data_IF_537685319239
#
_entry.id   IF_537685319239
#
_cell.length_a   1.000
_cell.length_b   1.000
_cell.length_c   1.000
_cell.angle_alpha   90.00
_cell.angle_beta   90.00
_cell.angle_gamma   90.00
#
_symmetry.space_group_name_H-M   'P 1'
#
loop_
_entity.id
_entity.type
_entity.pdbx_description
1 polymer ?
#
# COMPACT_ATOMS: atom_id res chain seq x y z
N UNK A 1 -26.87 -34.76 26.76
CA UNK A 1 -27.18 -33.99 25.44
C UNK A 1 -25.97 -33.40 24.59
N UNK A 2 -25.51 -32.67 24.65
CA UNK A 2 -24.27 -31.79 23.85
C UNK A 2 -23.14 -33.33 23.56
N UNK A 3 -22.96 -34.19 24.28
CA UNK A 3 -22.07 -35.31 24.14
C UNK A 3 -22.54 -36.30 22.91
N UNK A 4 -23.67 -35.95 22.79
CA UNK A 4 -24.43 -36.77 21.07
C UNK A 4 -24.39 -36.17 20.11
N UNK A 5 -24.05 -34.79 20.11
CA UNK A 5 -23.78 -33.78 19.05
C UNK A 5 -22.93 -33.68 18.02
N UNK A 6 -21.76 -34.23 19.09
CA UNK A 6 -20.10 -34.42 18.53
C UNK A 6 -19.69 -35.51 17.66
N UNK A 7 -20.34 -36.91 18.10
CA UNK A 7 -20.11 -37.91 17.31
C UNK A 7 -20.70 -38.15 15.90
N UNK A 8 -21.49 -37.60 15.83
CA UNK A 8 -22.39 -37.36 14.24
C UNK A 8 -21.34 -36.18 13.61
N UNK A 9 -20.69 -35.68 13.05
CA UNK A 9 -20.03 -34.52 12.93
C UNK A 9 -18.42 -35.40 12.46
N UNK A 10 -17.97 -36.30 13.41
CA UNK A 10 -16.96 -36.52 13.16
C UNK A 10 -16.63 -37.67 12.02
N UNK A 11 -17.60 -38.08 11.42
CA UNK A 11 -17.22 -38.62 10.28
C UNK A 11 -16.91 -37.40 9.14
N UNK A 12 -17.64 -36.86 8.48
CA UNK A 12 -17.24 -35.48 8.24
C UNK A 12 -16.23 -34.55 8.20
N UNK A 13 -15.81 -34.48 9.58
CA UNK A 13 -14.39 -33.43 10.01
C UNK A 13 -13.18 -34.04 9.48
N UNK A 14 -13.53 -35.91 9.59
CA UNK A 14 -12.39 -36.98 9.38
C UNK A 14 -12.00 -36.74 7.24
N UNK A 15 -12.64 -36.86 6.72
CA UNK A 15 -13.31 -36.42 5.30
C UNK A 15 -12.59 -35.11 5.48
N UNK A 16 -12.90 -34.04 5.80
CA UNK A 16 -12.53 -33.17 5.40
C UNK A 16 -10.93 -32.32 5.68
N UNK A 17 -10.23 -33.87 6.80
CA UNK A 17 -9.50 -33.04 7.26
C UNK A 17 -7.89 -34.17 6.29
N UNK A 18 -8.69 -35.32 5.80
CA UNK A 18 -8.11 -35.92 4.59
C UNK A 18 -8.32 -35.64 3.62
N UNK A 19 -8.47 -34.97 3.19
CA UNK A 19 -8.61 -34.05 1.80
C UNK A 19 -7.24 -32.45 1.97
N UNK A 20 -6.99 -32.47 2.95
CA UNK A 20 -6.20 -30.97 3.50
C UNK A 20 -4.97 -31.31 3.23
N UNK A 21 -4.50 -32.81 3.84
CA UNK A 21 -2.86 -33.54 3.06
C UNK A 21 -2.23 -33.71 1.88
N UNK A 22 -4.23 -33.86 1.49
CA UNK A 22 -3.32 -33.60 -0.05
C UNK A 22 -3.16 -32.36 -1.44
N UNK A 23 -3.28 -30.97 -0.40
CA UNK A 23 -2.68 -29.83 -0.93
C UNK A 23 -1.02 -29.52 -0.93
N UNK A 24 -0.69 -29.79 -1.81
CA UNK A 24 0.79 -29.72 -1.90
C UNK A 24 1.27 -28.09 -1.32
N UNK A 25 1.99 -28.24 -0.28
CA UNK A 25 2.91 -26.45 0.12
C UNK A 25 3.11 -25.67 -1.21
N UNK A 26 3.59 -26.34 -2.02
CA UNK A 26 4.42 -25.76 -2.80
C UNK A 26 3.15 -25.32 -3.93
N UNK A 27 1.98 -25.59 -4.60
CA UNK A 27 0.52 -24.91 -4.72
C UNK A 27 -0.41 -23.72 -3.96
N UNK A 28 0.08 -24.13 -2.21
CA UNK A 28 -0.15 -22.94 -1.91
C UNK A 28 0.82 -21.73 -1.83
N UNK A 29 2.22 -21.73 -1.70
CA UNK A 29 2.77 -20.89 -1.77
C UNK A 29 2.91 -19.88 -3.34
N UNK A 30 2.72 -20.77 -4.46
CA UNK A 30 2.38 -20.72 -5.64
C UNK A 30 0.59 -20.03 -5.77
N UNK A 31 -0.11 -19.84 -5.25
CA UNK A 31 -1.47 -19.69 -4.83
C UNK A 31 -1.43 -17.76 -4.32
N UNK A 32 -0.64 -18.06 -3.07
CA UNK A 32 0.20 -16.94 -2.48
C UNK A 32 0.60 -15.53 -2.73
N UNK A 33 1.50 -16.30 -3.68
CA UNK A 33 2.63 -15.44 -4.77
C UNK A 33 1.04 -14.58 -5.57
N UNK A 34 0.66 -15.90 -6.15
CA UNK A 34 -0.68 -15.17 -7.42
C UNK A 34 -1.27 -13.86 -6.93
N UNK A 35 -1.77 -14.04 -6.09
CA UNK A 35 -2.74 -13.64 -4.98
C UNK A 35 -2.20 -11.72 -4.27
N UNK A 36 -0.88 -12.34 -4.29
CA UNK A 36 0.17 -10.97 -3.66
C UNK A 36 0.57 -10.33 -5.00
N UNK A 37 1.06 -11.14 -6.20
CA UNK A 37 0.70 -10.33 -7.30
C UNK A 37 -0.45 -9.48 -7.95
N UNK A 38 -1.54 -9.76 -7.65
CA UNK A 38 -3.13 -9.62 -8.01
C UNK A 38 -2.87 -8.06 -7.27
N UNK A 39 -2.74 -8.20 -5.83
CA UNK A 39 -3.03 -7.11 -5.07
C UNK A 39 -1.69 -5.86 -5.35
N UNK A 40 -0.69 -6.13 -6.26
CA UNK A 40 0.15 -5.55 -6.42
C UNK A 40 -0.26 -4.86 -7.69
N UNK A 41 -0.90 -5.04 -8.16
CA UNK A 41 -0.87 -5.03 -9.51
C UNK A 41 -2.11 -3.83 -9.70
N UNK A 42 -3.12 -4.45 -8.65
CA UNK A 42 -4.58 -3.18 -8.19
C UNK A 42 -4.03 -2.02 -7.62
N UNK A 43 -3.02 -2.31 -6.40
CA UNK A 43 -2.63 -1.23 -6.10
C UNK A 43 -1.23 0.13 -7.04
N UNK A 44 -0.74 -0.59 -7.96
CA UNK A 44 0.40 -0.01 -9.27
C UNK A 44 -0.66 0.72 -9.75
N UNK A 45 -2.25 0.07 -10.62
CA UNK A 45 -3.08 0.81 -11.42
C UNK A 45 -3.37 1.88 -10.97
N UNK A 46 -3.58 2.24 -9.71
CA UNK A 46 -4.50 3.30 -8.74
C UNK A 46 -3.45 4.31 -8.61
N UNK A 47 -1.80 4.05 -8.30
CA UNK A 47 -1.65 4.60 -7.82
C UNK A 47 -0.85 5.82 -9.64
N UNK A 48 -0.76 4.62 -10.89
CA UNK A 48 -0.45 5.28 -11.79
C UNK A 48 -1.70 5.74 -12.41
N UNK A 49 -3.06 5.72 -12.21
CA UNK A 49 -3.93 6.80 -12.23
C UNK A 49 -4.11 7.98 -11.63
N UNK A 50 -3.65 7.99 -10.28
CA UNK A 50 -3.74 9.10 -9.31
C UNK A 50 -2.11 9.71 -9.45
N UNK A 51 -0.83 9.38 -10.12
CA UNK A 51 0.28 9.92 -10.02
C UNK A 51 0.75 10.47 -11.49
N UNK A 52 -0.12 10.20 -12.43
CA UNK A 52 0.17 10.14 -13.97
C UNK A 52 1.89 9.10 -14.31
N UNK A 53 2.26 8.59 -13.78
CA UNK A 53 3.28 7.61 -13.92
C UNK A 53 3.50 6.90 -13.55
N UNK A 54 4.16 5.86 -14.37
CA UNK A 54 4.32 4.07 -14.59
C UNK A 54 5.52 3.71 -13.25
N UNK A 55 5.24 2.97 -12.66
CA UNK A 55 6.16 2.23 -11.87
C UNK A 55 7.45 1.31 -12.66
N UNK A 56 8.60 1.68 -12.41
CA UNK A 56 9.61 1.01 -13.15
C UNK A 56 10.48 -0.10 -12.38
N UNK A 57 10.18 -1.27 -12.29
CA UNK A 57 10.64 -2.99 -12.07
C UNK A 57 11.85 -3.02 -11.97
N UNK A 58 12.28 -2.22 -13.45
CA UNK A 58 13.66 -3.21 -13.96
C UNK A 58 14.80 -2.11 -12.99
N UNK A 59 14.64 -1.30 -12.77
CA UNK A 59 15.65 -0.28 -12.29
C UNK A 59 16.27 -0.68 -10.65
N UNK A 60 17.62 -0.61 -11.10
CA UNK A 60 18.22 -0.82 -9.26
C UNK A 60 18.42 0.41 -8.77
N UNK A 61 17.54 1.47 -9.36
CA UNK A 61 16.79 2.76 -8.53
C UNK A 61 16.46 2.49 -7.08
N UNK A 62 17.40 2.12 -6.06
CA UNK A 62 17.05 2.43 -4.43
C UNK A 62 15.37 3.18 -4.63
N UNK A 63 14.37 3.06 -4.14
CA UNK A 63 13.51 3.51 -3.52
C UNK A 63 13.10 4.74 -2.42
N UNK A 64 14.68 4.92 -2.57
CA UNK A 64 14.94 6.19 -1.84
C UNK A 64 14.40 7.52 -2.09
N UNK A 65 13.62 7.54 -1.18
CA UNK A 65 12.44 9.11 -1.12
C UNK A 65 13.54 10.12 -1.22
N UNK A 66 13.70 11.20 -2.20
CA UNK A 66 14.87 12.53 -2.13
C UNK A 66 14.40 13.28 -1.15
N UNK A 67 15.16 13.32 0.05
CA UNK A 67 14.87 13.94 1.36
C UNK A 67 14.75 15.41 0.67
N UNK A 68 15.58 15.99 -0.31
CA UNK A 68 16.09 17.27 -0.87
C UNK A 68 14.43 17.56 -1.14
N UNK A 69 13.40 17.06 -2.02
CA UNK A 69 11.99 16.75 -2.37
C UNK A 69 11.03 17.06 -0.81
N UNK A 70 11.65 16.94 0.37
CA UNK A 70 10.36 16.76 1.01
C UNK A 70 10.18 18.21 1.49
N UNK A 71 9.14 18.50 1.70
CA UNK A 71 8.49 19.84 1.85
C UNK A 71 8.44 19.91 3.43
N UNK A 72 8.94 20.51 4.02
CA UNK A 72 8.47 21.03 5.72
C UNK A 72 7.65 21.60 6.37
N UNK A 73 6.46 20.63 6.92
CA UNK A 73 5.61 21.41 7.23
C UNK A 73 5.23 21.98 7.79
N UNK A 74 6.22 22.37 8.79
CA UNK A 74 6.04 23.75 9.70
C UNK A 74 6.83 24.68 9.17
N UNK A 75 7.46 24.81 8.03
CA UNK A 75 8.22 26.25 7.66
C UNK A 75 8.05 25.91 5.83
N UNK A 76 7.57 25.41 5.49
CA UNK A 76 7.30 24.78 4.12
C UNK A 76 8.68 24.77 3.42
N UNK A 77 9.44 24.85 3.46
CA UNK A 77 10.61 25.03 2.59
C UNK A 77 11.15 23.11 2.20
N UNK A 78 12.09 23.22 1.39
CA UNK A 78 12.38 21.88 0.74
C UNK A 78 13.79 21.42 1.96
N UNK A 79 14.06 20.18 1.74
CA UNK A 79 14.88 19.71 1.97
C UNK A 79 15.12 18.85 3.71
N UNK A 80 14.06 19.30 4.22
CA UNK A 80 14.12 18.50 5.57
C UNK A 80 12.70 18.09 6.33
N UNK A 81 12.68 17.19 7.35
CA UNK A 81 11.24 17.46 8.12
C UNK A 81 10.94 18.23 8.73
N UNK A 82 9.63 17.94 9.45
CA UNK A 82 9.23 19.49 10.59
C UNK A 82 9.83 18.99 11.44
N UNK A 83 10.06 17.78 11.85
CA UNK A 83 10.61 17.36 13.24
C UNK A 83 12.49 17.74 13.23
N UNK A 84 12.94 18.40 12.21
CA UNK A 84 14.09 18.62 11.99
C UNK A 84 14.26 20.35 12.02
N UNK A 85 13.12 20.89 11.79
CA UNK A 85 12.91 22.21 11.46
C UNK A 85 13.31 23.12 12.81
N UNK A 86 14.53 24.52 12.80
CA UNK A 86 14.48 24.83 13.74
C UNK A 86 14.18 26.42 14.04
N UNK A 87 12.99 26.77 12.80
CA UNK A 87 12.44 27.80 12.32
C UNK A 87 11.13 28.07 13.31
N UNK A 88 10.28 28.92 13.18
CA UNK A 88 9.31 29.20 14.16
C UNK A 88 7.91 28.81 12.85
N UNK A 89 6.87 27.99 13.76
CA UNK A 89 5.55 27.99 12.75
C UNK A 89 4.83 29.03 11.47
N UNK A 90 5.08 28.25 10.70
CA UNK A 90 4.46 29.59 9.77
C UNK A 90 2.62 29.33 10.18
N UNK A 91 2.22 30.47 9.96
CA UNK A 91 0.64 30.29 9.72
C UNK A 91 -0.33 29.05 9.01
N UNK A 92 -1.38 28.98 10.24
CA UNK A 92 -1.98 27.63 9.84
C UNK A 92 -2.97 27.55 8.48
N UNK A 93 -3.52 28.87 7.76
CA UNK A 93 -4.13 29.03 6.92
C UNK A 93 -2.85 28.80 5.09
N UNK A 94 -1.66 28.89 5.96
CA UNK A 94 -0.58 28.89 4.91
C UNK A 94 -0.22 27.54 4.63
N UNK A 95 -0.40 26.82 5.26
CA UNK A 95 0.14 25.33 5.57
C UNK A 95 -0.80 24.48 4.80
N UNK A 96 -2.43 24.66 4.89
CA UNK A 96 -3.20 24.06 4.37
C UNK A 96 -3.28 24.04 2.77
N UNK A 97 -3.34 26.11 2.64
CA UNK A 97 -3.14 26.09 1.14
C UNK A 97 -1.89 25.39 0.04
N UNK A 98 -0.61 25.51 0.30
CA UNK A 98 0.40 24.88 0.12
C UNK A 98 0.09 23.18 -0.04
N UNK A 99 -0.26 22.73 1.02
CA UNK A 99 -0.64 21.39 0.77
C UNK A 99 -1.91 20.71 0.02
N UNK A 100 -2.72 21.84 -0.30
CA UNK A 100 -4.00 21.57 -1.44
C UNK A 100 -3.69 22.48 -2.37
N UNK A 101 -2.86 22.90 -2.55
CA UNK A 101 -1.99 23.46 -4.45
C UNK A 101 -0.82 22.11 -4.67
N UNK A 102 -0.50 21.12 -3.76
CA UNK A 102 0.72 20.35 -4.07
C UNK A 102 -0.30 19.14 -4.56
N UNK A 103 -1.43 18.76 -3.94
CA UNK A 103 -2.63 17.86 -4.17
C UNK A 103 -3.15 17.96 -5.88
N UNK A 104 -3.64 19.44 -5.83
CA UNK A 104 -4.47 20.06 -7.03
C UNK A 104 -2.93 20.09 -8.16
N UNK A 105 -1.54 20.87 -8.56
CA UNK A 105 -1.02 20.42 -8.99
C UNK A 105 -0.89 18.80 -10.08
N UNK A 106 -1.09 17.74 -9.30
CA UNK A 106 -0.91 16.87 -8.81
C UNK A 106 -2.03 16.17 -10.40
N UNK A 107 -3.41 16.97 -10.31
CA UNK A 107 -4.65 16.74 -10.63
C UNK A 107 -4.97 17.95 -12.03
N UNK A 108 -4.00 18.74 -12.41
CA UNK A 108 -4.17 19.94 -13.68
C UNK A 108 -4.46 19.02 -15.21
N UNK A 109 -5.12 19.51 -15.70
CA UNK A 109 -6.18 18.48 -16.43
C UNK A 109 -5.24 17.90 -17.72
N UNK A 110 -4.99 16.86 -18.36
CA UNK A 110 -4.96 16.49 -20.14
C UNK A 110 -5.55 17.33 -20.62
N UNK A 111 -4.63 19.04 -21.81
CA UNK A 111 -4.90 18.88 -22.75
C UNK A 111 -5.54 17.90 -24.01
N UNK A 112 -6.89 18.67 -24.27
CA UNK A 112 -7.47 17.52 -24.96
C UNK A 112 -6.57 17.22 -26.59
#
# INVERSE_FOLDING_TARGET
VLHSFVVENEPTQQLAYEDFEQVDQLEMEELDIKWQMAMLSLRINKFQKKAGRKINFNNKDSARFDRRKARCYSCLQLGHFARECNVKKVDEKARYSAFKISEVKTEEPKAM
#
